data_IF_435989392428
#
_entry.id   IF_435989392428
#
_cell.length_a   1.000
_cell.length_b   1.000
_cell.length_c   1.000
_cell.angle_alpha   90.00
_cell.angle_beta   90.00
_cell.angle_gamma   90.00
#
_symmetry.space_group_name_H-M   'P 1'
#
loop_
_entity.id
_entity.type
_entity.pdbx_description
1 polymer ?
#
# COMPACT_ATOMS: atom_id res chain seq x y z
N UNK A 1 -4.31 34.91 19.16
CA UNK A 1 -3.86 33.62 18.02
C UNK A 1 -3.27 33.08 18.93
N UNK A 2 -4.18 31.42 19.43
CA UNK A 2 -3.71 30.93 20.81
C UNK A 2 -2.61 29.87 20.19
N UNK A 3 -1.76 29.25 21.35
CA UNK A 3 -0.75 28.81 21.53
C UNK A 3 -0.51 27.70 20.74
N UNK A 4 -1.66 26.90 20.87
CA UNK A 4 -2.00 25.73 19.67
C UNK A 4 -1.70 25.58 18.56
N UNK A 5 -2.12 26.98 17.54
CA UNK A 5 -2.61 27.04 16.22
C UNK A 5 -0.95 27.47 16.59
N UNK A 6 0.03 28.07 16.83
CA UNK A 6 1.10 28.33 16.40
C UNK A 6 2.40 27.16 16.45
N UNK A 7 1.93 26.35 17.31
CA UNK A 7 2.43 24.64 17.41
C UNK A 7 2.03 24.00 16.28
N UNK A 8 0.58 23.65 15.67
CA UNK A 8 0.54 23.49 14.81
C UNK A 8 1.09 24.12 13.06
N UNK A 9 0.97 25.25 13.16
CA UNK A 9 1.12 25.86 12.22
C UNK A 9 3.00 25.34 11.65
N UNK A 10 4.08 25.77 13.22
CA UNK A 10 5.07 25.14 13.07
C UNK A 10 5.70 23.42 12.81
N UNK A 11 4.71 22.38 12.91
CA UNK A 11 4.97 21.60 13.05
C UNK A 11 4.72 21.39 11.16
N UNK A 12 3.82 21.67 10.77
CA UNK A 12 3.87 21.66 9.51
C UNK A 12 4.64 22.17 8.47
N UNK A 13 5.29 23.37 8.55
CA UNK A 13 6.28 24.23 8.06
C UNK A 13 7.24 23.00 8.08
N UNK A 14 7.94 23.07 9.15
CA UNK A 14 8.78 21.67 9.45
C UNK A 14 8.87 20.67 8.76
N UNK A 15 7.45 20.20 8.68
CA UNK A 15 7.63 18.96 7.95
C UNK A 15 7.64 19.06 6.31
N UNK A 16 7.31 20.25 6.23
CA UNK A 16 6.87 20.53 4.17
C UNK A 16 8.78 20.80 4.29
N UNK A 17 9.60 22.02 4.78
CA UNK A 17 10.74 21.77 4.54
C UNK A 17 11.54 20.92 4.94
N UNK A 18 12.10 19.83 5.67
CA UNK A 18 12.28 18.52 5.60
C UNK A 18 11.87 17.55 4.71
N UNK A 19 10.47 17.40 4.34
CA UNK A 19 10.27 16.82 3.03
C UNK A 19 11.18 17.18 2.05
N UNK A 20 10.82 18.49 1.63
CA UNK A 20 11.67 19.47 0.52
C UNK A 20 13.30 18.97 0.58
N UNK A 21 14.31 18.94 1.61
CA UNK A 21 15.36 19.15 1.92
C UNK A 21 15.75 17.62 1.67
N UNK A 22 15.25 16.56 1.76
CA UNK A 22 15.49 15.39 2.11
C UNK A 22 14.45 14.66 0.52
N UNK A 23 14.20 15.61 -0.48
CA UNK A 23 13.63 15.09 -1.77
C UNK A 23 12.41 14.12 -1.76
N UNK A 24 11.72 13.95 -0.69
CA UNK A 24 11.10 14.02 -1.00
C UNK A 24 9.71 13.37 -2.26
N UNK A 25 9.60 14.17 -3.06
CA UNK A 25 8.89 14.25 -4.33
C UNK A 25 9.64 13.11 -5.31
N UNK A 26 11.18 13.01 -5.20
CA UNK A 26 12.16 12.39 -5.74
C UNK A 26 11.81 11.50 -5.35
N UNK A 27 11.88 11.20 -4.04
CA UNK A 27 11.92 9.72 -3.62
C UNK A 27 10.68 9.09 -3.74
N UNK A 28 9.45 9.68 -3.69
CA UNK A 28 8.09 9.16 -3.92
C UNK A 28 8.41 8.45 -5.65
N UNK A 29 8.76 9.08 -6.68
CA UNK A 29 8.78 8.80 -7.64
C UNK A 29 9.76 7.24 -7.92
N UNK A 30 10.84 7.55 -7.43
CA UNK A 30 11.99 6.02 -7.07
C UNK A 30 11.15 5.09 -6.68
N UNK A 31 9.99 5.30 -5.76
CA UNK A 31 9.09 4.36 -5.05
C UNK A 31 8.28 3.83 -6.13
N UNK A 32 7.79 4.70 -6.86
CA UNK A 32 6.74 4.63 -8.08
C UNK A 32 7.45 3.64 -8.98
N UNK A 33 8.65 3.72 -9.64
CA UNK A 33 9.26 2.75 -10.69
C UNK A 33 9.48 1.88 -10.12
N UNK A 34 10.04 1.48 -9.13
CA UNK A 34 10.58 0.08 -8.35
C UNK A 34 9.37 -0.16 -7.63
N UNK A 35 8.17 -0.20 -7.31
CA UNK A 35 6.34 -0.91 -7.21
C UNK A 35 6.17 -1.23 -8.58
N UNK A 36 6.34 -0.60 -9.65
CA UNK A 36 5.98 -0.76 -11.08
C UNK A 36 6.54 -2.89 -10.98
N UNK A 37 8.35 -2.26 -11.08
CA UNK A 37 8.63 -3.25 -11.49
C UNK A 37 8.47 -4.91 -10.45
N UNK A 38 8.19 -4.10 -8.81
CA UNK A 38 7.96 -5.41 -8.36
C UNK A 38 6.64 -5.98 -8.13
N UNK A 39 5.67 -5.09 -9.07
CA UNK A 39 4.48 -5.66 -9.44
C UNK A 39 4.75 -7.25 -9.88
N UNK A 40 4.74 -7.24 -10.90
CA UNK A 40 4.51 -8.38 -11.42
C UNK A 40 5.57 -9.84 -10.72
N UNK A 41 6.57 -9.31 -10.09
CA UNK A 41 7.18 -10.66 -9.19
C UNK A 41 6.28 -11.07 -7.88
N UNK A 42 5.69 -9.87 -7.40
CA UNK A 42 4.75 -9.77 -6.27
C UNK A 42 3.45 -11.29 -5.98
N UNK A 43 2.72 -10.70 -7.55
CA UNK A 43 1.36 -11.06 -7.97
C UNK A 43 2.38 -12.89 -8.50
N UNK A 44 3.20 -12.62 -8.95
CA UNK A 44 3.87 -14.39 -9.34
C UNK A 44 3.59 -14.74 -7.95
N UNK A 45 4.72 -14.01 -6.80
CA UNK A 45 4.56 -14.86 -5.10
C UNK A 45 3.37 -15.17 -4.69
N UNK A 46 2.57 -14.72 -4.97
CA UNK A 46 1.07 -14.20 -4.32
C UNK A 46 0.47 -15.49 -4.72
N UNK A 47 0.69 -15.55 -6.67
CA UNK A 47 -0.06 -16.72 -6.77
C UNK A 47 0.49 -18.18 -6.60
N UNK A 48 1.88 -18.01 -6.27
CA UNK A 48 2.77 -19.46 -6.31
C UNK A 48 2.33 -19.58 -4.93
N UNK A 49 2.22 -19.21 -4.37
CA UNK A 49 2.02 -19.03 -2.34
C UNK A 49 0.73 -20.06 -2.88
N UNK A 50 -0.31 -18.93 -3.05
CA UNK A 50 -2.01 -19.47 -3.36
C UNK A 50 -2.00 -20.31 -4.17
N UNK A 51 -1.27 -20.84 -4.87
CA UNK A 51 -1.87 -22.17 -5.49
C UNK A 51 -1.55 -23.16 -4.38
N UNK A 52 -0.11 -23.26 -4.00
CA UNK A 52 0.56 -24.10 -2.83
C UNK A 52 -0.56 -24.43 -1.43
N UNK A 53 -1.36 -23.59 -1.41
CA UNK A 53 -2.05 -23.63 -0.08
C UNK A 53 -3.52 -23.90 -0.53
N UNK A 54 -3.83 -23.25 -1.48
CA UNK A 54 -5.36 -23.38 -1.37
C UNK A 54 -5.87 -24.72 -2.75
N UNK A 55 -4.44 -25.00 -3.32
CA UNK A 55 -5.40 -26.48 -4.25
C UNK A 55 -6.32 -26.08 -5.26
N UNK A 56 -6.88 -25.17 -5.37
CA UNK A 56 -7.94 -24.92 -6.48
C UNK A 56 -8.51 -23.93 -6.93
N UNK A 57 -9.05 -23.98 -8.06
CA UNK A 57 -8.71 -22.60 -9.33
C UNK A 57 -10.15 -21.10 -8.28
N UNK A 58 -10.43 -21.38 -6.71
CA UNK A 58 -11.10 -20.42 -6.27
C UNK A 58 -10.35 -19.76 -6.08
N UNK A 59 -8.92 -19.87 -5.48
CA UNK A 59 -7.83 -19.40 -5.30
C UNK A 59 -7.57 -18.03 -5.97
N UNK A 60 -7.39 -18.63 -7.24
CA UNK A 60 -6.52 -17.37 -8.56
C UNK A 60 -7.84 -16.46 -8.58
N UNK A 61 -9.40 -16.74 -8.69
CA UNK A 61 -10.18 -15.43 -8.79
C UNK A 61 -10.26 -14.74 -7.51
N UNK A 62 -10.13 -15.42 -6.74
CA UNK A 62 -10.00 -14.52 -5.13
C UNK A 62 -9.07 -13.66 -5.10
N UNK A 63 -7.78 -14.07 -5.58
CA UNK A 63 -6.20 -12.83 -5.40
C UNK A 63 -7.09 -12.09 -6.68
N UNK A 64 -7.42 -12.66 -7.62
CA UNK A 64 -7.38 -11.31 -8.89
C UNK A 64 -8.88 -10.25 -8.69
N UNK A 65 -10.29 -10.93 -7.46
CA UNK A 65 -11.05 -9.76 -7.24
C UNK A 65 -10.66 -9.17 -6.29
N UNK A 66 -9.06 -9.42 -5.40
CA UNK A 66 -8.52 -8.65 -4.75
C UNK A 66 -7.55 -7.57 -5.05
N UNK A 67 -6.84 -7.92 -6.31
CA UNK A 67 -6.05 -6.99 -6.54
C UNK A 67 -6.73 -6.35 -7.64
N UNK A 68 -7.89 -6.48 -8.01
CA UNK A 68 -8.90 -5.39 -9.10
C UNK A 68 -9.65 -4.45 -7.92
N UNK A 69 -9.84 -5.11 -6.67
CA UNK A 69 -10.26 -4.33 -5.42
C UNK A 69 -9.32 -3.22 -5.16
N UNK A 70 -8.01 -3.65 -4.65
CA UNK A 70 -7.26 -2.79 -4.63
C UNK A 70 -6.73 -1.50 -5.52
N UNK A 71 -6.83 -1.79 -6.88
CA UNK A 71 -6.44 -1.41 -8.02
C UNK A 71 -7.65 -1.74 -9.17
N UNK A 72 -8.66 -0.79 -9.18
CA UNK A 72 -9.39 -1.02 -9.54
C UNK A 72 -9.72 -0.28 -10.97
N UNK A 73 -8.74 1.20 -11.22
CA UNK A 73 -8.46 1.50 -12.78
C UNK A 73 -7.66 0.47 -13.57
N UNK A 74 -6.80 -0.63 -12.91
CA UNK A 74 -5.62 -1.53 -13.49
C UNK A 74 -6.33 -3.04 -13.85
N UNK A 75 -7.72 -3.21 -13.66
CA UNK A 75 -8.27 -4.43 -13.10
C UNK A 75 -7.68 -5.33 -14.44
N UNK A 76 -8.19 -4.69 -15.18
CA UNK A 76 -8.27 -5.51 -16.92
C UNK A 76 -6.61 -5.58 -17.37
N UNK A 77 -5.84 -4.78 -16.96
CA UNK A 77 -4.45 -5.32 -17.61
C UNK A 77 -3.85 -5.98 -16.55
N UNK A 78 -3.88 -6.05 -15.10
CA UNK A 78 -3.57 -6.79 -14.68
C UNK A 78 -4.42 -8.75 -14.73
N UNK A 79 -5.65 -8.55 -14.95
CA UNK A 79 -6.28 -9.75 -15.08
C UNK A 79 -5.80 -10.45 -16.59
N UNK A 80 -5.18 -10.06 -17.63
CA UNK A 80 -4.86 -10.27 -18.70
C UNK A 80 -3.20 -10.70 -18.53
N UNK A 81 -2.32 -10.22 -17.55
CA UNK A 81 -1.30 -10.21 -17.42
C UNK A 81 -1.22 -11.54 -16.27
N UNK A 82 -2.31 -11.60 -15.12
CA UNK A 82 -2.31 -12.76 -14.37
C UNK A 82 -2.55 -13.73 -15.07
N UNK A 83 -3.60 -14.33 -16.16
CA UNK A 83 -3.89 -15.21 -16.89
C UNK A 83 -2.68 -15.87 -17.70
N UNK A 84 -1.78 -14.81 -18.06
CA UNK A 84 -0.78 -15.48 -18.79
C UNK A 84 0.65 -15.61 -18.09
N UNK A 85 0.57 -14.72 -17.28
CA UNK A 85 1.34 -15.81 -15.47
C UNK A 85 0.90 -17.48 -15.45
N UNK A 86 -0.21 -17.08 -15.22
CA UNK A 86 -0.94 -18.68 -14.67
C UNK A 86 -0.87 -19.73 -15.34
N UNK A 87 -1.04 -19.38 -16.83
CA UNK A 87 -0.50 -20.33 -18.31
C UNK A 87 1.20 -20.99 -17.88
N UNK A 88 1.95 -20.20 -17.44
CA UNK A 88 3.38 -20.54 -17.34
C UNK A 88 4.04 -20.81 -16.31
N UNK A 89 2.61 -21.43 -15.09
CA UNK A 89 3.40 -21.22 -13.22
C UNK A 89 4.66 -22.31 -12.98
N UNK A 90 3.86 -23.71 -13.94
CA UNK A 90 4.32 -25.34 -13.64
C UNK A 90 5.96 -24.67 -14.28
N UNK A 91 6.67 -23.92 -14.93
CA UNK A 91 7.62 -23.87 -14.90
C UNK A 91 8.68 -23.07 -14.30
N UNK A 92 8.20 -22.62 -13.17
CA UNK A 92 8.71 -21.21 -11.99
C UNK A 92 9.56 -22.37 -11.07
N UNK A 93 10.74 -23.21 -11.02
CA UNK A 93 11.16 -24.08 -10.08
C UNK A 93 11.75 -22.53 -8.88
N UNK A 94 12.06 -23.50 -7.71
CA UNK A 94 12.55 -23.44 -6.39
C UNK A 94 13.27 -21.57 -6.55
N UNK A 95 14.51 -21.48 -7.61
CA UNK A 95 14.68 -20.51 -8.26
C UNK A 95 14.33 -19.33 -9.36
N UNK A 96 13.21 -19.75 -9.49
CA UNK A 96 12.39 -18.59 -10.35
C UNK A 96 11.37 -18.19 -9.39
N UNK A 97 11.14 -18.85 -8.22
CA UNK A 97 10.65 -18.33 -6.97
C UNK A 97 11.36 -17.22 -5.74
N UNK A 98 12.75 -17.77 -5.73
CA UNK A 98 13.68 -17.36 -5.09
C UNK A 98 13.70 -15.21 -5.85
N UNK A 99 14.25 -15.91 -7.10
CA UNK A 99 14.68 -14.64 -8.25
C UNK A 99 13.51 -13.69 -8.04
N UNK A 100 12.54 -14.14 -7.91
CA UNK A 100 10.86 -13.36 -7.93
C UNK A 100 11.03 -12.69 -6.60
N UNK A 101 10.86 -12.77 -5.36
CA UNK A 101 11.06 -13.02 -4.40
C UNK A 101 12.18 -11.62 -4.36
N UNK A 102 13.26 -11.88 -4.80
CA UNK A 102 14.45 -10.69 -4.73
C UNK A 102 13.65 -9.67 -5.24
N UNK A 103 13.12 -9.76 -6.68
CA UNK A 103 12.61 -8.57 -7.07
C UNK A 103 11.37 -7.94 -6.93
N UNK A 104 10.70 -8.78 -6.22
CA UNK A 104 9.39 -8.46 -5.47
C UNK A 104 10.00 -6.99 -4.22
N UNK A 105 11.16 -7.60 -3.59
CA UNK A 105 11.74 -6.80 -2.33
C UNK A 105 12.21 -5.21 -2.60
N UNK A 106 11.82 -4.77 -3.83
CA UNK A 106 12.88 -3.65 -4.49
C UNK A 106 12.52 -2.40 -3.77
N UNK A 107 10.85 -2.47 -4.19
CA UNK A 107 9.50 -1.05 -3.57
C UNK A 107 9.75 -1.52 -2.21
N UNK A 108 9.55 -2.27 -1.55
CA UNK A 108 9.73 -2.24 -0.30
C UNK A 108 10.97 -2.14 0.48
N UNK A 109 11.91 -2.35 -0.18
CA UNK A 109 13.42 -1.76 0.19
C UNK A 109 13.91 -0.20 0.23
N UNK A 110 13.11 0.06 -0.68
CA UNK A 110 13.36 1.71 -1.61
C UNK A 110 11.99 2.36 -0.33
N UNK A 111 10.99 1.81 -0.19
CA UNK A 111 10.01 2.62 0.74
C UNK A 111 11.23 2.58 2.72
N UNK A 112 11.58 1.54 2.79
CA UNK A 112 11.97 1.62 3.87
C UNK A 112 13.48 2.50 4.29
N UNK A 113 13.83 2.63 3.21
CA UNK A 113 15.31 3.78 3.30
C UNK A 113 14.90 4.77 3.03
N UNK A 114 13.45 5.23 2.52
CA UNK A 114 13.42 6.88 2.33
C UNK A 114 12.38 7.12 3.44
N UNK A 115 12.00 5.67 4.09
CA UNK A 115 11.15 6.07 5.29
C UNK A 115 11.91 6.59 6.74
N UNK A 116 12.86 5.89 6.76
CA UNK A 116 14.15 5.75 7.71
C UNK A 116 14.36 7.40 7.32
N UNK A 117 14.84 8.30 6.24
CA UNK A 117 15.51 9.25 5.62
C UNK A 117 14.76 10.17 6.52
N UNK A 118 13.33 10.23 7.24
CA UNK A 118 12.79 10.94 7.59
C UNK A 118 13.05 11.27 9.34
N UNK A 119 13.90 10.33 9.88
CA UNK A 119 14.90 10.94 10.74
C UNK A 119 15.81 10.96 10.85
N UNK A 120 16.63 12.54 11.18
CA UNK A 120 18.09 12.98 11.42
C UNK A 120 18.86 11.47 12.03
N UNK A 121 19.92 11.68 11.49
CA UNK A 121 21.49 10.95 12.29
C UNK A 121 21.16 9.79 12.51
N UNK A 122 20.00 8.81 11.47
CA UNK A 122 19.97 7.41 11.22
C UNK A 122 21.06 7.17 10.39
N UNK A 123 21.67 5.61 11.40
CA UNK A 123 22.53 5.22 10.08
C UNK A 123 21.47 4.51 9.34
N UNK A 124 22.22 4.11 7.84
CA UNK A 124 21.90 3.13 6.84
C UNK A 124 21.37 2.17 7.30
N UNK A 125 20.29 1.12 7.22
CA UNK A 125 20.60 -0.24 7.44
C UNK A 125 21.08 -1.11 6.86
N UNK A 126 21.94 -1.62 7.02
CA UNK A 126 22.53 -2.93 6.38
C UNK A 126 21.61 -3.81 5.04
N UNK A 127 22.23 -3.83 3.90
CA UNK A 127 21.16 -4.19 2.80
C UNK A 127 20.57 -5.43 2.79
N UNK A 128 21.53 -6.12 3.82
CA UNK A 128 20.69 -7.67 3.97
C UNK A 128 19.45 -7.54 5.01
N UNK A 129 19.41 -6.11 6.08
CA UNK A 129 18.77 -5.91 6.91
C UNK A 129 17.17 -5.33 6.04
N UNK A 130 17.84 -4.43 5.37
CA UNK A 130 16.72 -3.97 4.14
C UNK A 130 16.11 -4.98 3.66
N UNK A 131 16.18 -5.93 3.06
CA UNK A 131 15.64 -7.16 2.13
C UNK A 131 14.97 -7.98 2.98
N UNK A 132 15.16 -8.21 4.60
CA UNK A 132 14.20 -9.00 5.37
C UNK A 132 13.39 -8.22 5.79
N UNK A 133 13.29 -6.91 5.90
CA UNK A 133 12.34 -6.23 6.14
C UNK A 133 11.41 -6.12 5.22
N UNK A 134 12.02 -6.04 3.83
CA UNK A 134 10.55 -6.16 2.63
C UNK A 134 10.54 -7.36 2.71
N UNK A 135 10.91 -8.35 3.13
CA UNK A 135 10.22 -9.97 2.98
C UNK A 135 9.48 -10.21 4.05
N UNK A 136 9.84 -9.60 5.29
CA UNK A 136 8.73 -9.32 6.78
C UNK A 136 7.63 -8.62 5.89
N UNK A 137 7.64 -7.32 5.47
CA UNK A 137 6.49 -6.51 5.19
C UNK A 137 5.48 -7.58 4.14
N UNK A 138 5.85 -8.22 2.89
CA UNK A 138 5.39 -9.17 2.24
C UNK A 138 4.78 -10.19 3.00
N UNK A 139 5.64 -11.01 4.21
CA UNK A 139 4.54 -11.33 4.76
C UNK A 139 3.71 -11.23 5.53
N UNK A 140 3.49 -9.85 6.25
CA UNK A 140 2.89 -9.40 7.05
C UNK A 140 1.80 -8.96 5.91
N UNK A 141 1.64 -8.65 4.84
CA UNK A 141 0.83 -8.45 3.69
C UNK A 141 -0.16 -9.78 3.31
N UNK A 142 0.89 -10.76 3.20
CA UNK A 142 -0.03 -11.92 2.87
C UNK A 142 -1.00 -12.35 3.84
N UNK A 143 -0.22 -12.55 5.10
CA UNK A 143 -1.18 -13.42 6.51
C UNK A 143 -2.11 -12.34 6.83
N UNK A 144 -1.87 -11.36 6.27
CA UNK A 144 -3.57 -10.32 6.71
C UNK A 144 -4.50 -10.18 5.28
N UNK A 145 -3.86 -10.77 4.12
CA UNK A 145 -4.96 -10.53 3.06
C UNK A 145 -5.68 -12.12 3.21
N UNK A 146 -4.77 -13.12 3.76
CA UNK A 146 -5.75 -14.51 3.96
C UNK A 146 -6.43 -14.33 4.97
N UNK A 147 -6.30 -13.46 6.61
CA UNK A 147 -6.70 -13.42 7.28
C UNK A 147 -8.61 -12.78 6.51
N UNK A 148 -8.23 -11.16 5.96
CA UNK A 148 -9.32 -10.50 5.00
C UNK A 148 -10.47 -11.67 4.47
N UNK A 149 -9.70 -12.45 3.71
CA UNK A 149 -10.16 -13.25 2.61
C UNK A 149 -11.25 -14.36 3.47
N UNK A 150 -10.73 -14.81 4.74
CA UNK A 150 -11.64 -15.44 5.44
C UNK A 150 -12.81 -14.86 6.17
N UNK A 151 -12.27 -13.74 6.61
CA UNK A 151 -12.98 -12.78 7.60
C UNK A 151 -14.41 -11.95 6.79
N UNK A 152 -14.20 -11.50 5.56
CA UNK A 152 -15.16 -10.80 5.13
C UNK A 152 -16.35 -11.77 4.92
N UNK A 153 -16.51 -12.93 4.03
CA UNK A 153 -17.56 -13.75 4.03
C UNK A 153 -18.07 -14.29 5.27
N UNK A 154 -17.58 -14.16 6.22
CA UNK A 154 -18.19 -14.09 7.42
C UNK A 154 -19.13 -13.62 7.99
N UNK A 155 -18.42 -12.56 7.94
CA UNK A 155 -18.77 -10.66 8.68
C UNK A 155 -20.14 -10.68 7.39
N UNK A 156 -19.64 -10.87 6.19
CA UNK A 156 -21.10 -10.47 5.41
C UNK A 156 -22.05 -11.51 5.51
N UNK A 157 -21.63 -13.13 6.13
CA UNK A 157 -22.62 -14.19 6.48
C UNK A 157 -23.89 -13.53 7.51
N UNK A 158 -22.97 -13.25 8.31
CA UNK A 158 -23.44 -12.90 10.01
C UNK A 158 -24.26 -11.22 9.50
N UNK A 159 -24.07 -10.41 9.28
CA UNK A 159 -24.44 -8.87 8.74
C UNK A 159 -25.88 -9.48 8.27
N UNK A 160 -25.84 -10.79 6.91
CA UNK A 160 -26.52 -11.41 5.95
C UNK A 160 -27.83 -11.92 7.28
N UNK A 161 -27.30 -12.36 8.01
CA UNK A 161 -28.53 -13.22 8.71
C UNK A 161 -29.23 -12.09 10.06
N UNK A 162 -28.42 -11.19 10.22
CA UNK A 162 -28.92 -9.72 11.03
C UNK A 162 -29.91 -8.97 10.09
N UNK A 163 -29.71 -8.96 8.54
CA UNK A 163 -30.25 -8.32 7.71
C UNK A 163 -32.22 -8.49 7.86
N UNK A 164 -31.82 -10.38 8.04
CA UNK A 164 -33.56 -11.07 8.65
C UNK A 164 -34.36 -10.82 9.27
N UNK A 165 -33.21 -9.99 10.35
CA UNK A 165 -34.33 -9.69 11.60
C UNK A 165 -34.07 -8.02 11.77
N UNK A 166 -33.58 -7.41 11.09
CA UNK A 166 -33.37 -6.09 11.04
C UNK A 166 -32.63 -5.50 10.02
N UNK A 167 -33.33 -4.05 9.21
CA UNK A 167 -32.62 -3.64 8.38
C UNK A 167 -31.22 -3.12 8.32
N UNK A 168 -30.31 -4.33 8.53
CA UNK A 168 -29.03 -3.60 8.90
C UNK A 168 -28.15 -3.85 7.61
N UNK A 169 -28.65 -3.96 6.43
CA UNK A 169 -27.46 -3.80 4.93
C UNK A 169 -26.45 -3.39 4.79
N UNK A 170 -27.21 -1.71 5.04
CA UNK A 170 -26.47 -0.71 4.69
C UNK A 170 -25.85 -0.46 5.37
N UNK A 171 -24.82 -0.87 6.62
CA UNK A 171 -23.88 -1.43 7.65
C UNK A 171 -23.07 -2.25 6.69
N UNK A 172 -23.49 -3.21 6.07
CA UNK A 172 -22.11 -3.75 5.37
C UNK A 172 -20.88 -3.00 4.37
N UNK A 173 -21.07 -2.18 3.42
CA UNK A 173 -20.28 -1.57 2.80
C UNK A 173 -19.67 -0.56 3.88
N UNK A 174 -20.63 0.42 4.94
CA UNK A 174 -19.60 0.46 5.97
C UNK A 174 -18.29 0.00 6.86
N UNK A 175 -18.66 -1.28 7.27
CA UNK A 175 -18.22 -1.90 7.89
C UNK A 175 -16.87 -2.50 7.14
N UNK A 176 -16.89 -2.94 6.02
CA UNK A 176 -16.09 -3.28 4.79
C UNK A 176 -15.38 -1.67 4.08
N UNK A 177 -15.51 -0.89 4.34
CA UNK A 177 -14.49 -0.18 4.03
C UNK A 177 -13.92 0.63 5.19
N UNK A 178 -14.37 0.77 6.55
CA UNK A 178 -13.69 0.92 8.04
C UNK A 178 -12.96 -0.17 8.23
N UNK A 179 -13.01 -1.32 8.20
CA UNK A 179 -11.67 -2.37 8.03
C UNK A 179 -10.56 -2.57 7.30
N UNK A 180 -10.93 -1.82 6.03
CA UNK A 180 -9.93 -1.50 5.18
C UNK A 180 -8.87 -0.54 5.26
N UNK A 181 -10.01 0.68 5.92
CA UNK A 181 -9.15 2.07 6.53
C UNK A 181 -8.16 1.55 7.95
N UNK A 182 -8.75 0.50 8.87
CA UNK A 182 -8.28 0.46 9.94
C UNK A 182 -6.95 -0.71 9.61
N UNK A 183 -7.10 -1.71 8.33
CA UNK A 183 -5.77 -2.03 8.05
C UNK A 183 -5.08 -1.30 7.38
N UNK A 184 -4.93 -0.15 6.36
CA UNK A 184 -4.16 0.17 5.68
C UNK A 184 -3.22 1.28 7.02
N UNK A 185 -4.51 2.08 7.94
CA UNK A 185 -3.53 2.65 9.26
C UNK A 185 -2.93 2.02 10.11
N UNK A 186 -3.56 0.90 10.30
CA UNK A 186 -2.35 -0.36 11.62
C UNK A 186 -0.74 -0.46 10.86
N UNK A 187 -1.10 -0.90 9.14
CA UNK A 187 0.22 -1.20 8.36
C UNK A 187 1.03 -0.07 8.32
N UNK A 188 0.40 1.52 8.09
CA UNK A 188 1.44 2.58 8.07
C UNK A 188 1.73 2.90 9.08
N UNK A 189 1.19 2.92 10.54
CA UNK A 189 1.46 2.94 11.57
C UNK A 189 2.63 2.61 12.06
N UNK A 190 2.45 1.01 11.48
CA UNK A 190 3.60 -0.43 11.83
C UNK A 190 4.87 0.31 11.66
N UNK A 191 4.81 0.53 10.17
CA UNK A 191 6.05 1.18 9.34
C UNK A 191 6.36 2.13 9.87
N UNK A 192 5.57 3.18 10.15
CA UNK A 192 6.36 4.37 10.93
C UNK A 192 7.07 3.73 12.35
N UNK A 193 6.33 2.94 12.75
CA UNK A 193 7.19 2.47 14.07
C UNK A 193 8.62 1.58 14.31
N UNK A 194 8.32 0.71 13.00
CA UNK A 194 9.28 -0.66 12.66
C UNK A 194 10.39 -0.51 12.01
N UNK A 195 10.07 0.42 11.16
CA UNK A 195 11.20 0.41 9.59
C UNK A 195 12.16 1.52 10.14
N UNK A 196 11.85 3.16 10.78
CA UNK A 196 13.03 3.65 11.35
C UNK A 196 14.09 3.46 12.52
N UNK A 197 15.44 3.65 11.81
CA UNK A 197 16.60 3.33 13.31
C UNK A 197 16.69 4.28 13.96
N UNK A 198 15.64 4.36 14.81
CA UNK A 198 14.98 4.92 15.51
C UNK A 198 13.98 4.90 16.64
N UNK A 199 14.07 5.13 17.91
CA UNK A 199 12.88 4.74 19.14
C UNK A 199 11.86 5.80 18.72
N UNK A 200 11.08 5.13 18.21
CA UNK A 200 9.78 6.47 17.46
C UNK A 200 8.63 6.03 18.52
N UNK A 201 8.06 6.94 18.99
CA UNK A 201 7.06 7.31 20.05
C UNK A 201 6.23 6.35 19.40
N UNK A 202 5.03 5.39 19.91
CA UNK A 202 3.66 5.13 19.71
C UNK A 202 2.96 5.90 19.30
N UNK A 203 2.64 7.36 20.13
CA UNK A 203 2.12 8.28 19.80
C UNK A 203 1.98 8.94 18.63
N UNK A 204 3.18 9.12 18.31
CA UNK A 204 3.65 9.62 17.10
C UNK A 204 3.38 9.11 15.79
N UNK A 205 3.66 7.85 16.23
CA UNK A 205 3.29 6.94 14.66
C UNK A 205 1.96 6.65 14.47
N UNK A 206 1.06 6.49 15.38
CA UNK A 206 -0.29 6.13 15.40
C UNK A 206 -1.34 7.79 14.32
N UNK A 207 -0.02 9.00 14.93
CA UNK A 207 -0.93 10.09 14.02
C UNK A 207 -0.22 10.25 13.30
N UNK A 208 0.71 10.30 12.76
CA UNK A 208 1.47 9.57 10.84
C UNK A 208 0.26 8.98 10.66
N UNK A 209 0.04 7.35 11.28
CA UNK A 209 -0.64 6.57 10.44
C UNK A 209 -1.77 6.92 9.75
N UNK A 210 -2.66 7.81 10.88
CA UNK A 210 -4.04 8.11 10.49
C UNK A 210 -4.16 9.31 9.42
N UNK A 211 -3.15 10.29 9.84
CA UNK A 211 -3.01 11.20 8.74
C UNK A 211 -2.46 10.41 6.99
N UNK A 212 -2.07 9.66 7.07
CA UNK A 212 -1.26 9.13 5.89
C UNK A 212 -2.90 7.96 5.29
N UNK A 213 -3.51 7.18 6.12
CA UNK A 213 -4.28 6.10 5.65
C UNK A 213 -5.85 7.18 4.98
N UNK A 214 -5.98 8.29 6.20
CA UNK A 214 -7.02 8.97 5.35
C UNK A 214 -6.41 9.51 4.51
N UNK A 215 -5.80 10.62 4.22
CA UNK A 215 -5.06 11.06 3.30
C UNK A 215 -4.76 9.95 1.77
N UNK A 216 -4.70 8.88 1.48
CA UNK A 216 -4.55 8.06 0.73
C UNK A 216 -5.88 7.33 0.14
N UNK A 217 -6.57 7.23 1.20
CA UNK A 217 -8.26 7.16 1.42
C UNK A 217 -8.83 8.58 -0.19
N UNK A 218 -8.78 9.19 1.18
CA UNK A 218 -9.29 10.90 0.05
C UNK A 218 -8.52 10.78 -1.50
N UNK A 219 -7.29 10.55 -1.61
CA UNK A 219 -6.48 10.94 -2.98
C UNK A 219 -6.93 9.20 -3.98
N UNK A 220 -7.11 8.26 -3.28
CA UNK A 220 -7.81 6.92 -4.35
C UNK A 220 -9.51 7.00 -4.79
N UNK A 221 -10.24 8.27 -3.97
CA UNK A 221 -11.42 8.33 -4.21
C UNK A 221 -11.62 9.75 -5.31
N UNK A 222 -10.88 10.12 -5.18
CA UNK A 222 -10.30 11.46 -5.67
C UNK A 222 -10.13 10.87 -7.42
N UNK A 223 -9.13 10.24 -7.18
CA UNK A 223 -8.36 9.50 -8.41
C UNK A 223 -9.10 8.27 -9.10
N UNK A 224 -10.18 7.71 -8.08
CA UNK A 224 -11.09 7.10 -8.97
C UNK A 224 -12.19 8.00 -9.46
N UNK A 225 -12.66 8.62 -9.12
CA UNK A 225 -13.63 10.15 -9.64
C UNK A 225 -13.46 10.52 -10.69
N UNK A 226 -11.96 11.12 -11.01
CA UNK A 226 -11.14 11.55 -11.75
C UNK A 226 -10.77 10.36 -13.38
N UNK A 227 -10.41 9.48 -12.90
CA UNK A 227 -10.67 8.33 -13.92
C UNK A 227 -12.02 8.20 -14.77
N UNK A 228 -13.21 7.55 -13.74
CA UNK A 228 -13.87 7.44 -14.02
C UNK A 228 -15.15 8.56 -15.18
N UNK A 229 -14.50 9.91 -14.26
CA UNK A 229 -15.78 10.78 -15.18
C UNK A 229 -15.75 11.22 -16.73
N UNK A 230 -14.73 10.60 -17.30
CA UNK A 230 -14.57 10.54 -18.74
C UNK A 230 -13.55 11.55 -18.78
N UNK A 231 -13.20 12.80 -18.42
CA UNK A 231 -12.31 13.90 -18.03
C UNK A 231 -10.98 13.06 -18.94
N UNK A 232 -10.47 11.97 -18.11
CA UNK A 232 -9.28 11.80 -18.88
C UNK A 232 -9.84 10.42 -19.82
N UNK A 233 -9.77 11.48 -21.12
CA UNK A 233 -9.05 11.13 -22.57
C UNK A 233 -8.61 10.15 -22.82
N UNK A 234 -7.59 9.53 -21.68
CA UNK A 234 -6.52 8.73 -22.54
C UNK A 234 -6.81 7.53 -22.68
N UNK A 235 -7.69 7.02 -22.98
CA UNK A 235 -7.54 5.97 -24.35
C UNK A 235 -7.59 6.30 -25.88
N UNK A 236 -8.14 7.63 -25.64
CA UNK A 236 -7.92 7.89 -27.08
C UNK A 236 -6.96 8.25 -27.83
N UNK A 237 -5.85 8.59 -26.72
CA UNK A 237 -4.21 8.89 -27.03
C UNK A 237 -3.59 7.98 -27.08
N UNK A 238 -3.80 6.72 -25.60
CA UNK A 238 -2.24 6.04 -25.26
C UNK A 238 -2.94 4.67 -25.24
N UNK A 239 -4.24 4.23 -25.26
CA UNK A 239 -4.53 3.12 -24.98
C UNK A 239 -4.37 2.54 -23.71
N UNK A 240 -4.10 1.11 -23.85
CA UNK A 240 -3.66 0.28 -22.94
C UNK A 240 -2.29 0.78 -22.38
N UNK A 241 -1.43 1.81 -22.31
CA UNK A 241 -0.29 2.39 -21.77
C UNK A 241 -0.93 3.70 -21.27
N UNK A 242 -1.76 4.36 -21.28
CA UNK A 242 -2.92 5.18 -20.65
C UNK A 242 -3.05 4.38 -19.10
N UNK A 243 -3.74 3.18 -18.84
CA UNK A 243 -3.80 2.73 -17.45
C UNK A 243 -2.26 2.83 -17.14
N UNK A 244 -1.44 2.12 -17.62
CA UNK A 244 -0.12 1.94 -16.93
C UNK A 244 0.87 3.50 -16.83
N UNK A 245 0.69 4.00 -17.16
CA UNK A 245 0.86 5.77 -16.58
C UNK A 245 -0.07 6.63 -15.47
N UNK A 246 -1.62 5.76 -15.66
CA UNK A 246 -2.29 6.13 -14.38
C UNK A 246 -1.95 5.43 -12.91
N UNK A 247 -1.21 4.18 -13.37
CA UNK A 247 -0.58 3.44 -12.08
C UNK A 247 0.30 4.08 -11.90
N UNK A 248 1.62 4.08 -12.39
CA UNK A 248 2.21 4.79 -12.45
C UNK A 248 2.22 6.33 -11.28
N UNK A 249 1.35 7.13 -11.68
CA UNK A 249 0.98 8.35 -11.24
C UNK A 249 -0.07 8.00 -10.06
N UNK A 250 -0.76 6.84 -9.94
CA UNK A 250 -1.39 6.91 -8.81
C UNK A 250 -0.44 6.17 -7.47
N UNK A 251 0.48 5.09 -8.19
CA UNK A 251 1.45 5.42 -7.00
C UNK A 251 2.18 6.10 -6.59
N UNK A 252 2.52 6.87 -7.12
CA UNK A 252 3.23 8.19 -6.89
C UNK A 252 2.70 9.26 -6.00
N UNK A 253 1.60 9.51 -6.25
CA UNK A 253 0.76 9.84 -5.51
C UNK A 253 0.49 9.37 -3.88
N UNK A 254 0.89 8.41 -3.65
CA UNK A 254 0.34 6.96 -2.56
C UNK A 254 1.66 7.29 -2.04
N UNK A 255 2.82 7.16 -2.78
CA UNK A 255 4.42 7.45 -1.74
C UNK A 255 4.40 8.86 -1.40
N UNK A 256 4.20 9.44 -2.15
CA UNK A 256 4.51 11.00 -1.48
C UNK A 256 3.47 11.10 -0.73
N UNK A 257 2.24 10.50 0.06
CA UNK A 257 1.49 10.49 1.17
C UNK A 257 2.39 9.95 2.57
N UNK A 258 2.70 8.44 1.83
CA UNK A 258 3.74 7.73 2.81
C UNK A 258 4.81 8.78 3.11
N UNK A 259 5.78 9.10 2.64
CA UNK A 259 7.04 9.47 2.90
C UNK A 259 6.55 11.33 3.71
N UNK A 260 5.70 11.87 3.07
CA UNK A 260 5.09 12.95 3.81
C UNK A 260 4.84 12.85 5.20
N UNK A 261 3.72 11.38 5.39
CA UNK A 261 3.20 10.70 6.65
C UNK A 261 4.50 10.71 7.68
N UNK A 262 5.75 9.86 7.12
CA UNK A 262 6.61 9.43 7.70
C UNK A 262 7.73 11.06 8.33
N UNK A 263 7.98 11.88 7.45
CA UNK A 263 8.53 13.36 8.04
C UNK A 263 7.78 14.00 9.23
N UNK A 264 6.14 14.04 8.88
CA UNK A 264 5.32 14.34 9.55
C UNK A 264 4.94 13.27 11.12
N UNK A 265 5.28 12.26 11.27
CA UNK A 265 5.84 11.26 12.51
C UNK A 265 7.22 11.67 12.90
N UNK A 266 7.84 12.36 12.38
CA UNK A 266 9.61 12.56 13.04
C UNK A 266 9.53 13.69 13.39
N UNK A 267 8.60 14.97 12.78
CA UNK A 267 8.54 15.86 13.65
C UNK A 267 7.54 15.87 14.49
N UNK A 268 7.05 15.39 15.02
CA UNK A 268 5.74 15.24 16.18
C UNK A 268 6.88 14.56 16.88
N UNK A 269 7.51 13.14 16.81
CA UNK A 269 8.51 12.32 17.55
C UNK A 269 9.43 12.77 18.51
N UNK A 270 10.59 13.97 17.28
CA UNK A 270 11.08 14.68 17.95
C UNK A 270 11.02 16.57 18.64
N UNK A 271 9.70 16.65 18.70
CA UNK A 271 9.05 17.62 19.18
C UNK A 271 9.79 19.02 18.96
N UNK A 272 9.76 18.98 17.77
CA UNK A 272 9.90 20.69 17.13
C UNK A 272 8.90 21.78 17.15
#
# INVERSE_FOLDING_TARGET
MDFKSRRFFRIVRYTIKRFSDERGTESAASIAYYAIFSLFPLILVLIVIGSKVLESSDAQEQILEWVTRILPFAGDIIRENIQQVLARRSSVGLIGTLTLAWGATGVFSTLARNINRAWERTAERNFIKLKLMGLSLIAALIVFMSILLILNPILSLVLNQLNNISPVSFMIPIVTQLSLWLFLFGTISLLYYWIPNWKVRPSASVIGGIFSASAIELVTILFTFYLGSGLARYNLVYGSLGAIVALVFWIYLLSMIIIFGAHLTATLDTGV
#
